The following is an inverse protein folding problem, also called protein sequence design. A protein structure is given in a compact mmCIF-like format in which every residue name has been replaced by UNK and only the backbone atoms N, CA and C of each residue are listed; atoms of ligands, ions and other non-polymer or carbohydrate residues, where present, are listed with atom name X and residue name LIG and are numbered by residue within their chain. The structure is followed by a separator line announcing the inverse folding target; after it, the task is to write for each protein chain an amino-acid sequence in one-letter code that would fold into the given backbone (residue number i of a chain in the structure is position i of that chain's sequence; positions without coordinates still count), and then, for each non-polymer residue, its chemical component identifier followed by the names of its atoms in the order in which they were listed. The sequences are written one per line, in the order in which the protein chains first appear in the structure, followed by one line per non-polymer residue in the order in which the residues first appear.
data_IF_541413845338
#
_entry.id   IF_541413845338
#
_cell.length_a   1.000
_cell.length_b   1.000
_cell.length_c   1.000
_cell.angle_alpha   90.00
_cell.angle_beta   90.00
_cell.angle_gamma   90.00
#
_symmetry.space_group_name_H-M   'P 1'
#
loop_
_entity.id
_entity.type
_entity.pdbx_description
1 polymer ?
#
# COMPACT_ATOMS: atom_id res chain seq x y z
N UNK A 1 -4.81 -22.42 -39.52
CA UNK A 1 -5.05 -23.04 -38.64
C UNK A 1 -5.56 -24.29 -39.46
N UNK A 2 -4.93 -25.48 -38.55
CA UNK A 2 -5.14 -26.89 -39.45
C UNK A 2 -6.61 -26.95 -38.46
N UNK A 3 -7.16 -27.99 -39.40
CA UNK A 3 -8.76 -28.02 -39.22
C UNK A 3 -8.51 -28.55 -37.86
N UNK A 4 -10.13 -28.45 -36.71
CA UNK A 4 -10.48 -29.36 -35.83
C UNK A 4 -11.25 -30.38 -35.94
N UNK A 5 -10.79 -31.49 -36.15
CA UNK A 5 -12.13 -32.17 -36.20
C UNK A 5 -12.25 -32.96 -34.58
N UNK A 6 -13.37 -32.57 -34.38
CA UNK A 6 -13.16 -32.87 -33.03
C UNK A 6 -14.49 -34.39 -33.33
N UNK A 7 -14.31 -34.75 -32.07
CA UNK A 7 -14.87 -36.16 -31.86
C UNK A 7 -15.79 -37.03 -32.92
N UNK A 8 -15.36 -36.98 -33.86
CA UNK A 8 -16.58 -38.00 -34.93
C UNK A 8 -16.24 -39.30 -35.11
N UNK A 9 -15.21 -39.87 -34.49
CA UNK A 9 -15.20 -41.37 -34.32
C UNK A 9 -15.50 -41.99 -33.10
N UNK A 10 -15.64 -41.19 -32.31
CA UNK A 10 -15.41 -42.08 -30.50
C UNK A 10 -16.58 -41.42 -29.80
N UNK A 11 -17.37 -40.02 -30.40
CA UNK A 11 -17.91 -39.40 -29.70
C UNK A 11 -18.05 -38.84 -28.30
N UNK A 12 -17.01 -38.56 -27.98
CA UNK A 12 -15.80 -38.22 -26.74
C UNK A 12 -16.36 -36.49 -26.96
N UNK A 13 -16.50 -35.46 -26.04
CA UNK A 13 -15.66 -34.47 -26.11
C UNK A 13 -14.55 -34.12 -26.24
N UNK A 14 -13.62 -34.14 -27.08
CA UNK A 14 -12.14 -33.69 -26.86
C UNK A 14 -11.86 -32.46 -26.39
N UNK A 15 -12.52 -31.30 -26.95
CA UNK A 15 -12.03 -29.66 -26.39
C UNK A 15 -12.94 -29.75 -25.20
N UNK A 16 -13.62 -30.52 -24.59
CA UNK A 16 -14.28 -30.62 -22.91
C UNK A 16 -12.83 -31.09 -22.35
N UNK A 17 -12.69 -32.41 -22.62
CA UNK A 17 -11.31 -32.80 -22.15
C UNK A 17 -10.07 -32.10 -22.06
N UNK A 18 -9.67 -31.51 -23.25
CA UNK A 18 -8.34 -30.70 -23.38
C UNK A 18 -8.40 -29.41 -22.66
N UNK A 19 -10.09 -28.84 -22.36
CA UNK A 19 -10.31 -27.94 -21.83
C UNK A 19 -10.05 -28.00 -20.14
N UNK A 20 -10.35 -29.50 -19.16
CA UNK A 20 -9.82 -29.83 -17.94
C UNK A 20 -8.54 -30.04 -17.88
N UNK A 21 -8.04 -31.05 -18.88
CA UNK A 21 -6.50 -30.75 -18.66
C UNK A 21 -5.55 -29.55 -18.50
N UNK A 22 -6.00 -28.44 -19.93
CA UNK A 22 -5.60 -27.55 -19.36
C UNK A 22 -5.54 -26.50 -18.25
N UNK A 23 -6.85 -26.25 -17.45
CA UNK A 23 -6.94 -26.06 -16.05
C UNK A 23 -6.21 -26.48 -15.16
N UNK A 24 -5.63 -27.39 -14.77
CA UNK A 24 -4.82 -28.00 -14.03
C UNK A 24 -2.89 -27.41 -14.59
N UNK A 25 -3.14 -27.35 -15.76
CA UNK A 25 -2.11 -26.66 -16.32
C UNK A 25 -1.24 -25.36 -16.27
N UNK A 26 -2.96 -24.79 -16.00
CA UNK A 26 -2.97 -22.98 -15.96
C UNK A 26 -2.46 -22.46 -14.69
N UNK A 27 -2.70 -23.61 -12.82
CA UNK A 27 -2.60 -23.44 -12.05
C UNK A 27 -1.47 -22.33 -11.84
N UNK A 28 -0.48 -22.66 -12.38
CA UNK A 28 1.15 -22.12 -11.70
C UNK A 28 1.25 -20.82 -12.70
N UNK A 29 0.51 -20.65 -13.39
CA UNK A 29 0.40 -19.27 -13.97
C UNK A 29 -0.90 -18.19 -13.10
N UNK A 30 -1.56 -19.05 -12.90
CA UNK A 30 -2.88 -18.36 -11.75
C UNK A 30 -2.29 -17.98 -10.54
N UNK A 31 -1.28 -18.78 -10.10
CA UNK A 31 -0.72 -18.32 -8.84
C UNK A 31 0.54 -17.16 -8.99
N UNK A 32 1.01 -17.17 -9.81
CA UNK A 32 2.08 -16.18 -10.50
C UNK A 32 1.06 -14.58 -10.41
N UNK A 33 -0.32 -14.73 -11.63
CA UNK A 33 -1.03 -13.43 -11.71
C UNK A 33 -1.82 -13.14 -10.28
N UNK A 34 -2.18 -13.96 -9.17
CA UNK A 34 -2.33 -14.26 -7.82
C UNK A 34 -1.20 -13.09 -6.64
N UNK A 35 -0.35 -13.20 -7.39
CA UNK A 35 1.16 -12.66 -6.45
C UNK A 35 1.62 -11.43 -6.86
N UNK A 36 1.31 -11.35 -8.19
CA UNK A 36 1.89 -10.23 -8.94
C UNK A 36 0.48 -9.12 -8.51
N UNK A 37 -1.15 -9.54 -8.50
CA UNK A 37 -2.30 -8.60 -8.02
C UNK A 37 -2.26 -8.07 -6.57
N UNK A 38 -1.53 -9.28 -5.76
CA UNK A 38 -1.08 -8.70 -4.32
C UNK A 38 -0.06 -7.98 -3.89
N UNK A 39 0.76 -7.80 -5.25
CA UNK A 39 2.27 -6.83 -4.78
C UNK A 39 1.26 -5.50 -5.92
N UNK A 40 0.41 -5.34 -6.54
CA UNK A 40 -0.39 -4.11 -6.87
C UNK A 40 -0.69 -3.52 -6.02
N UNK A 41 -1.75 -4.37 -5.04
CA UNK A 41 -2.84 -4.03 -4.02
C UNK A 41 -1.65 -3.38 -2.92
N UNK A 42 -0.50 -3.92 -2.88
CA UNK A 42 0.54 -3.62 -1.91
C UNK A 42 1.46 -1.76 -2.55
N UNK A 43 1.84 -1.42 -3.53
CA UNK A 43 1.75 -0.46 -4.82
C UNK A 43 0.75 0.40 -4.50
N UNK A 44 -0.93 0.36 -4.85
CA UNK A 44 -1.89 1.07 -4.29
C UNK A 44 -1.60 1.58 -3.23
N UNK A 45 -1.52 0.45 -2.14
CA UNK A 45 -1.50 1.20 -0.25
C UNK A 45 0.09 2.03 -0.20
N UNK A 46 0.52 1.65 -0.45
CA UNK A 46 1.86 2.38 -0.26
C UNK A 46 1.65 3.85 -1.20
N UNK A 47 1.32 3.67 -2.38
CA UNK A 47 1.12 5.28 -2.73
C UNK A 47 -0.24 6.26 -2.24
N UNK A 48 -1.10 5.67 -1.81
CA UNK A 48 -1.86 5.89 -0.86
C UNK A 48 -1.61 7.05 0.36
N UNK A 49 -0.57 5.87 0.93
CA UNK A 49 -0.17 6.68 2.21
C UNK A 49 0.94 7.47 2.17
N UNK A 50 1.46 7.75 1.00
CA UNK A 50 2.80 8.15 0.11
C UNK A 50 2.13 9.51 -0.58
N UNK A 51 1.28 9.80 -0.53
CA UNK A 51 0.19 10.92 -0.74
C UNK A 51 -0.22 11.55 0.54
N UNK A 52 -0.54 11.25 1.36
CA UNK A 52 -0.69 11.37 3.09
C UNK A 52 0.32 12.05 3.72
N UNK A 53 1.51 11.49 3.79
CA UNK A 53 2.68 11.95 3.94
C UNK A 53 3.23 13.09 3.14
N UNK A 54 2.97 13.41 1.79
CA UNK A 54 3.09 14.39 1.18
C UNK A 54 2.29 15.85 1.44
N UNK A 55 1.07 15.39 1.91
CA UNK A 55 -0.21 16.12 2.47
C UNK A 55 0.55 16.84 3.81
N UNK A 56 0.96 15.81 4.52
CA UNK A 56 1.77 16.44 5.47
C UNK A 56 2.78 17.65 5.54
N UNK A 57 3.86 17.03 4.44
CA UNK A 57 4.89 17.76 4.44
C UNK A 57 4.77 18.97 3.90
N UNK A 58 3.82 19.22 2.73
CA UNK A 58 3.40 20.21 1.94
C UNK A 58 2.31 21.25 2.78
N UNK A 59 1.72 20.90 4.20
CA UNK A 59 1.20 21.78 4.77
C UNK A 59 2.44 22.47 6.28
N UNK A 60 3.56 21.56 6.01
CA UNK A 60 4.41 22.21 7.14
C UNK A 60 5.61 22.81 6.59
N UNK A 61 6.16 22.53 4.75
CA UNK A 61 6.78 23.46 4.32
C UNK A 61 7.48 24.63 4.55
N UNK A 62 6.13 25.77 4.65
CA UNK A 62 6.11 26.98 4.48
C UNK A 62 6.22 27.45 6.73
N UNK A 63 5.47 26.35 7.28
CA UNK A 63 5.37 26.89 8.27
C UNK A 63 6.36 26.22 9.10
N UNK A 64 7.85 25.51 8.92
CA UNK A 64 8.54 25.34 9.43
C UNK A 64 9.41 25.75 9.40
N UNK A 65 9.04 27.57 8.90
CA UNK A 65 10.01 28.48 8.46
C UNK A 65 9.27 29.76 9.64
N UNK A 66 9.77 30.44 10.29
CA UNK A 66 9.37 31.93 10.83
C UNK A 66 8.42 32.61 10.17
N UNK A 67 8.89 32.85 9.16
CA UNK A 67 8.07 34.14 7.65
C UNK A 67 6.59 32.86 7.90
N UNK A 68 6.34 31.75 7.85
CA UNK A 68 5.19 30.95 8.00
C UNK A 68 4.04 31.25 9.02
N UNK A 69 4.44 32.28 10.47
CA UNK A 69 4.25 32.67 10.91
C UNK A 69 3.77 34.00 10.91
N UNK A 70 3.90 34.76 9.67
CA UNK A 70 3.61 36.04 9.53
C UNK A 70 2.11 36.04 8.46
N UNK A 71 1.79 37.19 8.34
CA UNK A 71 1.08 37.51 7.19
C UNK A 71 1.18 38.67 6.34
N UNK A 72 0.42 39.22 5.30
CA UNK A 72 0.55 39.98 4.72
C UNK A 72 -0.73 41.28 4.63
N UNK A 73 -0.24 42.14 4.93
CA UNK A 73 -1.60 43.45 5.01
C UNK A 73 -2.16 43.63 3.69
N UNK A 74 -3.49 44.57 3.56
CA UNK A 74 -3.74 45.20 1.79
C UNK A 74 -2.63 46.22 1.61
N UNK A 75 -1.54 46.48 1.95
CA UNK A 75 -0.70 47.04 1.40
C UNK A 75 0.52 46.59 1.48
N UNK A 76 0.64 45.36 1.46
CA UNK A 76 1.66 44.82 1.12
C UNK A 76 2.95 44.76 2.42
N UNK A 77 2.82 45.02 3.58
CA UNK A 77 3.59 44.57 4.62
C UNK A 77 3.64 43.19 5.68
N UNK A 78 4.53 43.32 5.73
CA UNK A 78 4.54 42.13 6.88
C UNK A 78 4.01 42.04 8.28
N UNK A 79 2.79 41.42 9.35
CA UNK A 79 2.18 41.85 9.50
C UNK A 79 2.49 40.40 10.35
N UNK A 80 2.95 40.60 12.00
CA UNK A 80 2.64 38.98 12.61
C UNK A 80 1.24 38.98 12.85
N UNK A 81 0.88 37.70 13.30
CA UNK A 81 -0.16 36.72 13.34
C UNK A 81 -1.09 37.14 14.19
N UNK A 82 -1.58 37.17 14.30
CA UNK A 82 -2.68 36.98 15.94
C UNK A 82 -3.08 35.83 16.76
N UNK A 83 -3.32 36.01 17.93
CA UNK A 83 -3.33 34.87 19.37
C UNK A 83 -4.32 33.71 18.29
N UNK A 84 -5.31 34.11 17.70
CA UNK A 84 -6.52 33.34 17.17
C UNK A 84 -5.52 32.18 15.90
N UNK A 85 -5.00 33.25 14.78
CA UNK A 85 -4.24 32.86 13.97
C UNK A 85 -3.18 31.55 14.36
N UNK A 86 -2.21 31.86 15.20
CA UNK A 86 -1.44 31.53 15.39
C UNK A 86 -2.09 29.71 16.55
N UNK A 87 -2.77 29.97 16.76
CA UNK A 87 -4.05 28.64 17.44
C UNK A 87 -4.20 27.81 16.47
N UNK A 88 -4.81 28.74 15.40
CA UNK A 88 -5.45 27.92 14.32
C UNK A 88 -4.66 27.31 13.20
N UNK A 89 -3.48 27.97 13.02
CA UNK A 89 -2.72 27.12 12.25
C UNK A 89 -1.61 26.03 13.16
N UNK A 90 -1.83 26.20 14.86
CA UNK A 90 -1.38 24.93 15.63
C UNK A 90 -2.46 24.08 15.67
N UNK A 91 -3.61 24.05 15.52
CA UNK A 91 -4.45 23.06 15.45
C UNK A 91 -4.89 22.23 14.04
N UNK A 92 -4.35 23.22 13.09
CA UNK A 92 -4.43 22.15 11.73
C UNK A 92 -3.06 21.00 11.70
N UNK A 93 -2.00 21.55 12.58
CA UNK A 93 -0.81 20.91 12.04
C UNK A 93 -1.52 19.74 13.10
N UNK A 94 -1.72 19.64 14.28
CA UNK A 94 -2.45 18.53 15.47
C UNK A 94 -3.37 17.64 14.63
N UNK A 95 -4.31 18.56 14.15
CA UNK A 95 -5.23 17.46 13.09
C UNK A 95 -4.77 16.92 11.97
N UNK A 96 -4.08 17.50 11.19
CA UNK A 96 -3.28 16.47 9.85
C UNK A 96 -1.86 15.36 10.32
N UNK A 97 -1.83 15.89 11.52
CA UNK A 97 -0.71 14.39 12.17
C UNK A 97 -1.46 13.86 12.75
N UNK A 98 -2.41 13.76 13.43
CA UNK A 98 -3.24 12.56 13.45
C UNK A 98 -4.04 11.80 12.99
N UNK A 99 -3.94 12.76 11.31
CA UNK A 99 -4.71 11.63 10.56
C UNK A 99 -4.42 10.61 9.70
N UNK A 100 -2.33 11.32 9.43
CA UNK A 100 -1.34 10.52 9.42
C UNK A 100 -1.06 10.05 10.05
N UNK A 101 -0.95 9.61 11.13
CA UNK A 101 -0.65 8.30 12.35
C UNK A 101 -2.20 7.41 12.71
N UNK A 102 -3.17 8.02 12.53
CA UNK A 102 -4.77 7.26 12.14
C UNK A 102 -4.37 6.03 10.77
N UNK A 103 -4.03 6.71 9.74
CA UNK A 103 -4.03 6.10 8.29
C UNK A 103 -2.73 5.03 8.39
N UNK A 104 -1.26 5.74 9.29
CA UNK A 104 -0.08 4.29 9.26
C UNK A 104 -1.00 3.40 9.95
N UNK A 105 -1.36 4.13 11.29
CA UNK A 105 -1.79 3.15 12.48
C UNK A 105 -2.88 1.97 11.42
N UNK A 106 -3.79 2.21 11.30
CA UNK A 106 -4.80 2.17 10.63
C UNK A 106 -4.28 0.36 9.53
N UNK A 107 -3.38 0.78 8.72
CA UNK A 107 -2.42 -0.08 7.82
C UNK A 107 -1.87 -0.89 8.50
N UNK A 108 -1.21 -0.84 9.86
CA UNK A 108 -0.68 -1.00 10.14
C UNK A 108 -1.12 -2.70 11.12
N UNK A 109 -2.34 -2.19 11.63
CA UNK A 109 -2.76 -3.00 12.94
C UNK A 109 -4.94 -3.80 12.20
N UNK A 110 -4.43 -3.47 10.52
CA UNK A 110 -5.52 -4.10 9.81
C UNK A 110 -5.82 -5.59 10.40
N UNK A 111 -7.26 -6.21 10.37
CA UNK A 111 -7.51 -7.52 10.30
C UNK A 111 -6.89 -8.17 9.15
N UNK A 112 -6.58 -9.41 9.27
CA UNK A 112 -5.94 -10.06 8.53
C UNK A 112 -6.94 -11.46 7.61
N UNK A 113 -7.86 -11.35 6.92
CA UNK A 113 -8.15 -12.40 6.03
C UNK A 113 -7.68 -13.22 5.34
N UNK A 114 -7.15 -13.95 5.77
CA UNK A 114 -5.82 -14.99 5.44
C UNK A 114 -6.83 -15.91 4.65
N UNK A 115 -8.05 -16.57 4.35
CA UNK A 115 -8.74 -16.84 3.52
C UNK A 115 -9.10 -16.62 1.94
N UNK A 116 -9.38 -15.20 2.04
CA UNK A 116 -9.09 -14.38 0.82
C UNK A 116 -7.88 -14.45 -0.04
N UNK A 117 -7.89 -15.22 -0.72
CA UNK A 117 -6.95 -14.28 -2.37
C UNK A 117 -7.21 -13.55 -3.13
N UNK A 118 -6.26 -13.07 -3.73
CA UNK A 118 -6.94 -12.99 -5.01
C UNK A 118 -7.52 -13.51 -5.79
N UNK A 119 -8.66 -13.33 -6.98
CA UNK A 119 -8.80 -14.15 -7.57
C UNK A 119 -8.72 -14.13 -9.17
N UNK A 120 -8.49 -15.60 -8.95
CA UNK A 120 -7.89 -15.87 -10.55
C UNK A 120 -9.22 -15.04 -11.86
N UNK A 121 -9.11 -15.53 -13.43
CA UNK A 121 -9.54 -14.86 -14.26
C UNK A 121 -10.64 -15.45 -13.89
N UNK A 122 -11.26 -17.18 -14.13
CA UNK A 122 -11.43 -17.86 -14.25
C UNK A 122 -12.91 -17.68 -12.63
N UNK A 123 -12.69 -17.47 -11.90
CA UNK A 123 -13.04 -16.91 -10.59
C UNK A 123 -13.88 -15.94 -10.45
N UNK A 124 -13.47 -14.57 -11.39
CA UNK A 124 -14.05 -13.60 -11.42
C UNK A 124 -15.34 -13.46 -12.52
N UNK A 125 -15.08 -14.30 -13.65
CA UNK A 125 -15.94 -14.65 -14.49
C UNK A 125 -17.13 -15.58 -14.05
N UNK A 126 -17.31 -16.19 -12.71
CA UNK A 126 -18.23 -16.53 -12.48
C UNK A 126 -19.13 -15.96 -10.73
N UNK A 127 -18.61 -15.07 -10.72
CA UNK A 127 -19.18 -13.97 -9.29
C UNK A 127 -19.71 -12.60 -10.23
N UNK A 128 -20.74 -12.25 -9.62
CA UNK A 128 -21.07 -11.24 -9.83
C UNK A 128 -19.98 -10.05 -9.10
N UNK A 129 -20.37 -8.64 -9.67
CA UNK A 129 -19.38 -7.79 -10.05
C UNK A 129 -19.60 -7.06 -8.01
N UNK A 130 -20.51 -7.16 -7.20
CA UNK A 130 -20.58 -6.98 -5.26
C UNK A 130 -20.02 -7.96 -5.25
N UNK A 131 -19.84 -9.32 -5.46
CA UNK A 131 -19.27 -10.68 -5.02
C UNK A 131 -17.48 -10.40 -4.80
N UNK A 132 -17.23 -9.65 -6.30
CA UNK A 132 -15.63 -9.74 -6.80
C UNK A 132 -15.58 -8.18 -5.82
N UNK A 133 -15.84 -7.52 -5.32
CA UNK A 133 -16.04 -6.34 -5.02
C UNK A 133 -15.92 -6.53 -3.27
N UNK A 134 -16.60 -7.33 -2.86
CA UNK A 134 -16.50 -7.63 -1.39
C UNK A 134 -15.47 -8.78 -1.17
N UNK A 135 -15.20 -9.84 -2.03
CA UNK A 135 -13.72 -10.50 -1.62
C UNK A 135 -12.85 -9.65 -1.99
N UNK A 136 -12.55 -9.07 -3.00
CA UNK A 136 -11.09 -7.83 -3.11
C UNK A 136 -10.86 -7.13 -1.89
N UNK A 137 -12.00 -6.39 -1.38
CA UNK A 137 -12.07 -5.92 0.26
C UNK A 137 -11.33 -6.59 1.02
N UNK A 138 -11.93 -7.81 1.06
CA UNK A 138 -11.19 -8.68 2.16
C UNK A 138 -9.75 -9.49 1.98
N UNK A 139 -9.32 -9.36 0.95
CA UNK A 139 -7.81 -10.18 -0.27
C UNK A 139 -7.23 -8.76 0.04
N UNK A 140 -7.66 -7.24 0.19
CA UNK A 140 -6.66 -6.42 0.42
C UNK A 140 -6.66 -6.29 1.67
N UNK A 141 -7.37 -6.86 2.66
CA UNK A 141 -6.88 -6.31 4.43
C UNK A 141 -5.63 -6.83 4.94
N UNK A 142 -5.47 -5.59 5.57
CA UNK A 142 -4.00 -5.76 6.26
C UNK A 142 -2.89 -6.49 5.46
N UNK A 143 -2.81 -6.23 4.59
CA UNK A 143 -1.67 -6.16 3.08
C UNK A 143 -0.59 -5.39 3.63
N UNK A 144 -0.56 -4.54 4.63
CA UNK A 144 0.58 -3.36 5.36
C UNK A 144 0.34 -4.00 6.82
N UNK A 145 -0.22 -5.19 6.87
CA UNK A 145 -0.13 -5.56 8.64
C UNK A 145 1.44 -5.69 9.33
N UNK A 146 1.80 -5.37 10.22
CA UNK A 146 3.25 -5.09 10.39
C UNK A 146 4.62 -4.73 9.61
N UNK A 147 4.01 -4.12 8.71
CA UNK A 147 5.23 -3.37 7.82
C UNK A 147 6.40 -2.45 8.20
N UNK A 148 7.52 -2.78 7.72
CA UNK A 148 8.54 -2.37 8.64
C UNK A 148 8.65 -0.70 7.86
N UNK A 149 8.47 0.05 7.30
CA UNK A 149 8.46 1.01 6.33
C UNK A 149 7.66 2.17 7.25
N UNK A 150 6.46 1.60 7.03
CA UNK A 150 5.54 2.11 8.34
C UNK A 150 5.58 1.98 9.47
N UNK A 151 6.12 1.23 10.27
CA UNK A 151 7.01 1.18 11.75
C UNK A 151 7.47 2.40 12.33
N UNK A 152 8.55 2.26 10.56
CA UNK A 152 9.53 3.21 11.04
C UNK A 152 8.87 4.91 11.07
N UNK A 153 8.22 5.46 9.88
CA UNK A 153 7.51 6.34 9.96
C UNK A 153 7.11 6.63 10.86
N UNK A 154 5.85 5.80 12.01
CA UNK A 154 5.40 5.55 12.74
C UNK A 154 6.34 6.38 14.12
N UNK A 155 7.21 5.83 13.97
CA UNK A 155 8.22 5.86 15.90
C UNK A 155 8.96 7.19 15.23
N UNK A 156 9.32 7.55 13.75
CA UNK A 156 9.91 8.66 13.40
C UNK A 156 8.88 10.07 14.19
N UNK A 157 7.82 9.87 14.11
CA UNK A 157 6.41 10.64 13.85
C UNK A 157 6.38 10.98 15.94
N UNK A 158 6.41 9.86 16.33
CA UNK A 158 6.15 9.72 17.69
C UNK A 158 7.15 10.31 18.43
N UNK A 159 8.36 9.92 18.11
CA UNK A 159 9.82 10.71 18.94
C UNK A 159 9.21 12.88 18.39
N UNK A 160 9.01 13.33 17.96
CA UNK A 160 8.24 14.43 18.04
C UNK A 160 7.66 14.83 19.04
N UNK A 161 6.92 13.87 20.28
CA UNK A 161 5.90 14.38 21.06
C UNK A 161 7.01 14.62 22.42
N UNK A 162 8.13 14.04 22.33
CA UNK A 162 9.27 14.05 23.56
C UNK A 162 10.33 14.58 23.18
N UNK A 163 10.34 15.29 22.24
CA UNK A 163 11.17 16.45 21.78
C UNK A 163 11.40 17.46 22.54
N UNK A 164 12.70 17.55 23.00
CA UNK A 164 13.25 19.14 23.67
C UNK A 164 13.80 20.05 22.19
N UNK A 165 13.34 21.05 22.42
CA UNK A 165 13.86 21.79 20.86
C UNK A 165 15.36 22.94 21.88
N UNK A 166 16.39 22.37 21.71
CA UNK A 166 17.60 23.21 22.20
C UNK A 166 17.37 24.76 21.51
N UNK A 167 17.98 26.01 22.41
CA UNK A 167 17.86 27.43 21.18
C UNK A 167 16.66 28.17 21.66
N UNK A 168 15.67 27.79 22.11
CA UNK A 168 14.87 28.36 22.29
C UNK A 168 14.20 28.70 23.61
N UNK A 169 13.13 29.60 24.28
CA UNK A 169 12.83 29.61 25.81
C UNK A 169 12.59 28.40 26.34
N UNK A 170 13.40 28.11 27.72
CA UNK A 170 13.01 27.25 28.34
C UNK A 170 12.21 26.69 28.62
N UNK A 171 10.86 27.96 28.75
CA UNK A 171 9.87 27.83 29.35
C UNK A 171 8.65 27.10 28.51
N UNK A 172 9.19 27.26 27.37
CA UNK A 172 7.97 26.70 26.15
C UNK A 172 9.32 25.77 25.20
N UNK A 173 9.96 24.98 25.69
CA UNK A 173 10.81 24.45 24.45
C UNK A 173 10.01 22.77 24.42
N UNK A 174 9.14 22.05 24.69
CA UNK A 174 8.64 20.88 24.12
C UNK A 174 6.61 21.60 24.28
N UNK A 175 6.68 20.57 23.71
CA UNK A 175 4.57 20.38 23.41
C UNK A 175 3.86 20.21 24.40
N UNK A 176 4.71 19.56 25.70
CA UNK A 176 3.76 19.37 26.51
C UNK A 176 3.39 20.97 27.09
N UNK A 177 4.25 21.89 27.50
CA UNK A 177 4.33 23.01 27.88
C UNK A 177 3.24 23.72 27.41
N UNK A 178 3.06 23.74 26.08
CA UNK A 178 1.70 24.77 25.37
C UNK A 178 0.69 23.95 25.18
N UNK A 179 0.62 22.65 25.92
CA UNK A 179 -0.95 22.53 25.96
C UNK A 179 -1.33 21.22 25.05
N UNK A 180 -0.25 20.53 24.18
CA UNK A 180 -0.23 19.58 23.41
C UNK A 180 0.62 17.97 23.96
N UNK A 181 -0.56 17.21 24.07
CA UNK A 181 0.12 15.98 25.00
C UNK A 181 -0.41 14.86 24.06
N UNK A 182 -0.16 13.81 24.95
CA UNK A 182 -0.14 12.31 24.16
C UNK A 182 -0.83 11.44 25.24
N UNK A 183 -1.99 10.69 24.74
CA UNK A 183 -2.72 9.77 25.53
C UNK A 183 -1.52 9.52 26.14
N UNK A 184 -1.88 8.80 28.14
CA UNK A 184 -1.04 8.59 28.62
C UNK A 184 -0.81 6.56 28.17
N UNK A 185 0.03 5.92 28.25
CA UNK A 185 0.38 4.78 27.73
C UNK A 185 -0.66 3.55 29.03
N UNK A 186 -1.42 3.57 27.96
CA UNK A 186 -2.50 2.35 28.44
C UNK A 186 -1.72 1.09 28.26
N UNK A 187 -1.33 0.09 28.82
CA UNK A 187 -0.35 -1.24 28.59
C UNK A 187 -2.08 -1.97 28.27
N UNK A 188 -1.71 -2.56 27.39
CA UNK A 188 -3.09 -3.25 26.05
C UNK A 188 -3.95 -2.64 25.52
N UNK A 189 -3.58 -1.22 25.35
CA UNK A 189 -4.81 -0.09 24.35
C UNK A 189 -3.74 -0.74 23.26
N UNK A 190 -4.75 -0.83 22.01
CA UNK A 190 -4.01 -0.67 20.54
C UNK A 190 -2.69 -0.12 20.41
N UNK A 191 -2.23 -0.16 20.15
CA UNK A 191 -1.13 0.47 19.35
C UNK A 191 -1.41 1.58 18.31
N UNK A 192 -2.87 1.79 18.41
CA UNK A 192 -3.17 2.50 17.29
C UNK A 192 -3.78 3.96 17.87
N UNK A 193 -3.87 4.02 19.11
CA UNK A 193 -3.80 5.42 20.00
C UNK A 193 -2.82 5.60 20.52
N UNK A 194 -1.19 5.16 20.27
CA UNK A 194 -0.33 5.59 21.00
C UNK A 194 0.21 6.43 20.39
N UNK A 195 0.62 7.98 20.56
CA UNK A 195 1.25 8.61 19.93
C UNK A 195 0.73 9.69 19.44
N UNK A 196 -0.81 10.08 19.22
CA UNK A 196 -1.91 10.90 18.67
C UNK A 196 -1.44 12.03 19.45
N UNK A 197 -2.12 13.50 19.00
CA UNK A 197 -1.42 14.65 20.09
C UNK A 197 -2.83 14.81 20.31
N UNK A 198 -3.20 15.40 21.45
CA UNK A 198 -4.54 16.04 22.28
C UNK A 198 -4.03 17.22 22.58
N UNK A 199 -4.73 18.14 22.00
CA UNK A 199 -4.68 19.81 21.77
C UNK A 199 -5.85 20.28 23.76
N UNK A 200 -4.77 20.92 24.25
CA UNK A 200 -5.78 21.16 25.28
C UNK A 200 -5.55 23.50 24.42
N UNK A 201 -6.31 23.96 23.99
CA UNK A 201 -6.85 25.19 23.64
C UNK A 201 -6.53 26.32 24.03
N UNK A 202 -6.65 26.00 25.49
CA UNK A 202 -6.52 26.82 26.61
C UNK A 202 -5.23 26.87 27.20
N UNK A 203 -4.77 25.63 27.07
CA UNK A 203 -3.35 26.02 27.67
C UNK A 203 -2.02 26.83 26.41
N UNK A 204 -2.91 26.14 25.20
CA UNK A 204 -2.55 26.78 24.32
C UNK A 204 -2.35 28.37 23.76
N UNK A 205 -3.65 28.86 24.17
CA UNK A 205 -3.95 30.27 24.53
C UNK A 205 -3.14 30.87 25.42
N UNK A 206 -2.81 30.77 26.59
CA UNK A 206 -2.30 30.91 27.64
C UNK A 206 -0.55 31.02 27.06
N UNK A 207 -0.20 30.18 26.84
CA UNK A 207 1.59 30.15 25.74
C UNK A 207 1.20 31.14 25.12
N UNK A 208 0.49 31.52 24.08
CA UNK A 208 0.65 32.23 22.67
C UNK A 208 0.41 33.61 23.71
N UNK A 209 -0.43 33.72 24.76
CA UNK A 209 -0.83 35.50 25.01
C UNK A 209 0.52 36.00 25.88
N UNK A 210 1.01 34.68 26.62
CA UNK A 210 2.33 35.29 27.45
C UNK A 210 3.48 35.51 26.22
N UNK A 211 4.09 34.61 25.81
CA UNK A 211 4.81 34.59 24.33
C UNK A 211 4.80 34.16 23.72
N UNK A 212 4.15 34.77 22.18
CA UNK A 212 4.08 34.26 20.95
C UNK A 212 5.34 33.79 20.14
N UNK A 213 6.49 35.03 20.20
CA UNK A 213 7.55 34.52 19.61
C UNK A 213 8.38 33.01 20.47
N UNK A 214 7.99 33.03 21.86
CA UNK A 214 8.73 31.51 22.16
C UNK A 214 7.73 30.61 21.32
N UNK A 215 6.94 30.44 21.15
CA UNK A 215 5.63 28.91 20.90
C UNK A 215 6.23 29.30 19.02
N UNK A 216 6.26 30.11 18.62
CA UNK A 216 6.74 30.00 17.07
C UNK A 216 8.29 29.60 17.01
N UNK A 217 8.59 29.81 18.08
CA UNK A 217 9.98 29.34 17.69
C UNK A 217 10.03 27.65 18.05
N UNK A 218 9.84 26.88 19.24
CA UNK A 218 9.38 25.53 19.62
C UNK A 218 9.04 25.27 18.11
N UNK A 219 7.90 25.68 17.01
CA UNK A 219 7.82 25.26 16.17
C UNK A 219 8.49 25.28 14.66
N UNK A 220 9.25 26.38 14.60
CA UNK A 220 10.11 27.18 13.58
C UNK A 220 11.27 27.41 13.56
N UNK A 221 12.16 26.86 14.55
CA UNK A 221 13.45 26.86 14.75
C UNK A 221 14.15 26.03 13.99
N UNK A 222 15.31 26.71 13.26
CA UNK A 222 16.30 26.26 12.08
C UNK A 222 17.79 26.12 12.25
N UNK A 223 17.66 24.96 13.80
CA UNK A 223 19.32 25.20 14.36
C UNK A 223 20.07 24.27 13.64
N UNK A 224 21.26 24.12 13.17
CA UNK A 224 22.14 23.06 12.15
C UNK A 224 21.64 21.28 13.25
N UNK A 225 22.11 21.16 14.51
CA UNK A 225 21.76 19.97 15.12
C UNK A 225 20.54 19.54 15.39
N UNK A 226 20.19 18.43 14.86
CA UNK A 226 18.36 17.19 15.39
C UNK A 226 17.83 17.96 16.31
N UNK A 227 18.71 18.25 17.36
CA UNK A 227 17.93 19.37 18.39
C UNK A 227 17.66 20.71 18.72
N UNK A 228 18.44 21.57 17.69
CA UNK A 228 18.41 22.61 17.43
C UNK A 228 17.13 23.08 16.40
N UNK A 229 16.58 21.78 15.51
CA UNK A 229 15.43 21.63 14.60
C UNK A 229 14.33 21.93 15.82
N UNK A 230 13.13 22.95 14.56
CA UNK A 230 11.73 23.16 15.62
C UNK A 230 10.89 21.76 15.15
N UNK A 231 9.93 22.03 15.81
CA UNK A 231 9.01 20.72 15.74
C UNK A 231 8.68 19.97 14.53
N UNK A 232 8.21 21.22 13.77
CA UNK A 232 7.80 21.25 11.91
C UNK A 232 8.56 21.03 11.22
N UNK A 233 9.86 21.19 11.47
CA UNK A 233 11.00 20.83 10.72
C UNK A 233 11.48 19.61 11.02
N UNK A 234 11.40 19.07 12.33
CA UNK A 234 11.43 17.53 12.46
C UNK A 234 10.09 16.47 11.97
N UNK A 235 9.01 16.88 11.74
CA UNK A 235 8.49 16.27 11.46
C UNK A 235 8.20 16.26 9.57
N UNK A 236 8.77 17.62 9.27
CA UNK A 236 9.04 17.59 7.65
C UNK A 236 9.96 16.15 7.35
N UNK A 237 10.88 16.44 8.09
CA UNK A 237 11.94 15.41 8.09
C UNK A 237 11.38 14.36 7.87
N UNK A 238 10.81 13.64 9.04
CA UNK A 238 10.25 12.57 9.10
C UNK A 238 9.35 11.79 7.99
N UNK A 239 8.49 13.08 7.57
CA UNK A 239 7.67 12.74 6.27
C UNK A 239 8.56 12.40 5.26
N UNK A 240 10.15 13.27 4.97
CA UNK A 240 10.67 13.14 3.80
C UNK A 240 11.07 11.87 3.76
N UNK A 241 11.63 10.86 5.24
CA UNK A 241 11.95 10.07 5.44
C UNK A 241 11.25 8.57 4.86
N UNK A 242 10.01 8.58 5.57
CA UNK A 242 8.80 8.45 5.03
C UNK A 242 8.55 8.37 3.46
N UNK A 243 8.26 9.41 2.77
CA UNK A 243 8.23 9.26 1.48
C UNK A 243 9.29 8.27 0.66
N UNK A 244 10.44 8.78 1.26
CA UNK A 244 11.82 7.72 0.22
C UNK A 244 11.49 6.46 0.71
N UNK A 245 11.30 6.07 2.00
CA UNK A 245 11.32 4.98 2.18
C UNK A 245 10.39 3.82 1.24
N UNK A 246 9.15 4.52 1.36
CA UNK A 246 8.22 4.02 0.57
C UNK A 246 8.01 4.38 -1.14
N UNK A 247 9.19 5.11 -1.43
CA UNK A 247 9.18 5.42 -2.90
C UNK A 247 10.19 3.94 -2.93
N UNK A 248 11.16 4.13 -2.20
CA UNK A 248 12.14 2.80 -2.36
C UNK A 248 11.52 1.72 -2.40
N UNK A 249 10.98 1.54 -1.86
CA UNK A 249 10.13 0.23 -1.66
C UNK A 249 9.23 -0.62 -2.81
N UNK A 250 8.44 0.61 -3.34
CA UNK A 250 8.01 0.18 -4.89
C UNK A 250 8.70 0.30 -5.69
N UNK A 251 9.48 1.04 -6.06
CA UNK A 251 10.42 1.11 -7.22
C UNK A 251 11.89 1.09 -7.22
N UNK A 252 12.41 0.61 -5.73
CA UNK A 252 14.00 -0.34 -5.66
C UNK A 252 14.56 0.72 -5.61
N UNK A 253 15.54 0.83 -4.81
CA UNK A 253 16.66 1.82 -4.44
C UNK A 253 18.03 1.31 -4.93
N UNK A 254 18.26 0.69 -5.80
CA UNK A 254 19.73 0.06 -6.05
C UNK A 254 19.62 -1.44 -6.99
N UNK A 255 20.30 -1.72 -7.24
CA UNK A 255 20.07 -2.81 -8.72
C UNK A 255 20.30 -4.42 -7.54
N UNK A 256 20.31 -4.17 -6.29
CA UNK A 256 20.35 -5.72 -5.56
C UNK A 256 18.91 -5.51 -4.64
N UNK A 257 18.54 -4.43 -4.82
CA UNK A 257 17.13 -4.29 -3.96
C UNK A 257 15.85 -3.78 -4.95
N UNK A 258 15.43 -5.00 -5.53
CA UNK A 258 14.12 -5.13 -6.78
C UNK A 258 12.73 -4.30 -5.85
N UNK A 259 12.27 -3.06 -6.37
CA UNK A 259 11.16 -2.90 -6.23
C UNK A 259 9.92 -3.61 -6.26
N UNK A 260 8.75 -3.33 -5.29
CA UNK A 260 7.74 -3.81 -6.27
C UNK A 260 7.39 -4.06 -7.43
N UNK A 261 7.86 -3.12 -7.82
CA UNK A 261 7.64 -2.73 -9.51
C UNK A 261 8.17 -3.70 -10.45
N UNK A 262 9.64 -3.74 -9.88
CA UNK A 262 10.79 -4.12 -10.86
C UNK A 262 9.86 -6.11 -10.58
N UNK A 263 9.78 -6.66 -9.45
CA UNK A 263 9.32 -7.87 -8.68
C UNK A 263 7.81 -8.48 -10.29
N UNK A 264 7.07 -7.38 -9.61
CA UNK A 264 5.77 -7.42 -10.44
C UNK A 264 6.54 -7.56 -12.30
N UNK A 265 7.22 -6.76 -12.80
CA UNK A 265 8.01 -7.28 -14.05
C UNK A 265 8.48 -8.43 -14.61
N UNK A 266 8.99 -8.80 -13.16
CA UNK A 266 9.71 -10.59 -13.49
C UNK A 266 8.77 -11.62 -13.40
N UNK A 267 7.67 -11.13 -12.50
CA UNK A 267 6.47 -12.10 -12.38
C UNK A 267 5.59 -12.11 -14.44
N UNK A 268 5.79 -11.15 -14.82
CA UNK A 268 5.48 -10.85 -16.04
C UNK A 268 6.08 -11.55 -17.00
N UNK A 269 6.88 -11.60 -16.68
CA UNK A 269 7.90 -12.42 -17.82
C UNK A 269 7.93 -13.98 -17.62
N UNK A 270 7.71 -13.81 -16.58
CA UNK A 270 7.92 -15.38 -16.23
C UNK A 270 6.23 -16.07 -16.70
N UNK A 271 4.89 -15.40 -17.00
CA UNK A 271 3.87 -15.25 -17.19
C UNK A 271 3.86 -15.21 -18.29
N UNK A 272 4.45 -14.48 -19.04
CA UNK A 272 4.60 -14.92 -20.97
C UNK A 272 5.17 -16.12 -20.84
N UNK A 273 6.23 -16.55 -20.41
CA UNK A 273 7.17 -17.63 -20.84
C UNK A 273 6.49 -19.06 -20.52
N UNK A 274 5.08 -18.95 -19.12
CA UNK A 274 4.79 -20.53 -19.21
C UNK A 274 3.56 -20.06 -20.14
N UNK A 275 2.81 -19.30 -20.58
CA UNK A 275 1.83 -19.29 -21.03
C UNK A 275 2.12 -19.86 -22.67
N UNK A 276 3.25 -19.29 -23.08
CA UNK A 276 4.24 -20.09 -24.43
C UNK A 276 3.84 -21.68 -24.18
N UNK A 277 4.56 -21.96 -23.08
CA UNK A 277 4.22 -23.63 -22.43
C UNK A 277 3.29 -24.04 -22.61
N UNK A 278 1.95 -23.94 -22.29
CA UNK A 278 0.70 -23.92 -22.30
C UNK A 278 0.42 -23.85 -23.51
N UNK A 279 0.72 -23.21 -24.41
CA UNK A 279 0.08 -23.11 -25.82
C UNK A 279 0.81 -24.44 -26.53
N UNK A 280 1.42 -24.56 -26.15
CA UNK A 280 2.68 -25.86 -26.56
C UNK A 280 1.92 -27.43 -26.46
N UNK A 281 1.61 -27.10 -24.45
CA UNK A 281 1.20 -28.31 -24.27
C UNK A 281 -0.39 -28.49 -24.45
N UNK A 282 -1.22 -27.94 -25.33
CA UNK A 282 -2.78 -27.64 -25.75
C UNK A 282 -2.53 -28.56 -26.97
N UNK A 283 -1.81 -27.63 -27.51
CA UNK A 283 -1.23 -28.16 -29.23
C UNK A 283 -0.71 -29.41 -28.78
N UNK A 284 -0.06 -29.97 -28.32
CA UNK A 284 0.37 -31.49 -27.79
C UNK A 284 -0.60 -32.39 -28.00
N UNK A 285 -1.60 -31.64 -27.07
CA UNK A 285 -2.93 -32.47 -26.22
C UNK A 285 -3.83 -33.00 -27.04
N UNK A 286 -4.38 -31.82 -28.38
CA UNK A 286 -4.89 -31.97 -29.84
C UNK A 286 -4.27 -32.91 -30.44
N UNK A 287 -2.58 -33.29 -30.95
CA UNK A 287 -1.96 -34.23 -31.44
C UNK A 287 -2.31 -35.30 -31.26
N UNK A 288 -2.42 -35.86 -29.69
CA UNK A 288 -2.52 -37.54 -28.69
C UNK A 288 -3.89 -37.46 -28.95
N UNK A 289 -4.96 -36.82 -28.88
CA UNK A 289 -6.16 -36.90 -29.21
C UNK A 289 -7.09 -37.27 -30.45
N UNK A 290 -6.23 -36.47 -31.61
CA UNK A 290 -6.43 -36.75 -32.66
C UNK A 290 -5.82 -37.92 -33.29
N UNK A 291 -4.48 -38.32 -32.48
CA UNK A 291 -4.09 -39.79 -33.10
C UNK A 291 -4.68 -40.97 -32.61
N UNK A 292 -5.64 -40.97 -31.11
CA UNK A 292 -6.29 -41.61 -30.36
C UNK A 292 -7.63 -41.82 -31.54
N UNK A 293 -8.05 -40.68 -31.80
CA UNK A 293 -9.29 -40.67 -32.71
C UNK A 293 -8.63 -41.74 -33.66
N UNK A 294 -8.04 -41.76 -34.70
CA UNK A 294 -7.34 -42.39 -35.80
C UNK A 294 -7.23 -43.75 -34.99
N UNK A 295 -6.57 -43.71 -34.01
CA UNK A 295 -6.32 -45.80 -33.69
C UNK A 295 -7.93 -46.46 -33.57
N UNK A 296 -8.20 -45.60 -32.86
CA UNK A 296 -9.85 -45.94 -32.33
C UNK A 296 -10.49 -46.32 -33.69
N UNK A 297 -10.52 -45.36 -35.07
CA UNK A 297 -11.13 -45.25 -36.34
C UNK A 297 -10.51 -46.98 -36.43
N UNK A 298 -9.47 -46.68 -36.69
CA UNK A 298 -9.02 -48.27 -37.30
C UNK A 298 -8.99 -49.31 -36.45
N UNK A 299 -8.82 -49.66 -35.12
CA UNK A 299 -9.69 -50.56 -34.34
C UNK A 299 -10.83 -51.23 -34.35
N UNK A 300 -11.97 -50.12 -34.95
CA UNK A 300 -13.20 -50.13 -35.02
C UNK A 300 -13.74 -51.13 -36.23
N UNK A 301 -12.80 -50.15 -37.41
CA UNK A 301 -12.63 -51.41 -38.68
C UNK A 301 -12.46 -52.43 -38.41
N UNK A 302 -11.22 -52.37 -37.80
CA UNK A 302 -10.40 -54.08 -37.35
C UNK A 302 -11.68 -55.29 -37.05
N UNK A 303 -12.38 -54.75 -35.77
CA UNK A 303 -13.23 -55.44 -34.88
C UNK A 303 -14.47 -55.70 -36.12
N UNK A 304 -14.54 -54.90 -36.89
CA UNK A 304 -15.87 -55.35 -37.92
C UNK A 304 -15.30 -56.35 -38.56
N UNK A 305 -14.17 -55.93 -39.43
CA UNK A 305 -13.79 -57.03 -40.38
C UNK A 305 -13.47 -58.59 -39.74
N UNK A 306 -12.92 -58.21 -38.06
CA UNK A 306 -13.05 -59.80 -37.66
C UNK A 306 -14.22 -60.56 -36.87
N UNK A 307 -15.57 -59.61 -36.68
CA UNK A 307 -16.73 -60.16 -36.44
C UNK A 307 -17.72 -60.52 -37.69
N UNK A 308 -17.10 -60.15 -38.71
CA UNK A 308 -17.65 -60.65 -40.12
C UNK A 308 -17.12 -62.13 -40.91
N UNK A 309 -15.50 -62.26 -39.93
CA UNK A 309 -14.92 -63.35 -40.64
C UNK A 309 -14.98 -64.61 -39.92
N UNK A 310 -15.84 -64.52 -38.63
CA UNK A 310 -16.14 -65.31 -37.46
C UNK A 310 -17.42 -65.65 -36.96
N UNK A 311 -18.50 -64.60 -38.01
CA UNK A 311 -19.88 -64.68 -38.30
C UNK A 311 -20.30 -65.90 -39.29
#
# INVERSE_FOLDING_TARGET
MPIRLTGIASGLDTDAMIKELMKAERIPVDKLLQKKQTMEWKVERYTSLNLQFSNLRESLSTLRFSGGWNKTDGNGNTVRLSTDEIIAKVKDFVNKYNETMTSISGALNEEVYRDYQPLTSDEKAALSETDIKNWETKAKSGILRNDDVLKSALNDLRGLTSAVVSGVDPEFDTLSEIGITTPKYIVGASAATNGKLILDENKLREAVEKNPEAVISLFSAQGSDPQGKGILQRAYDAMNTAITSVTRKISGGNVTNLGLVSQMNQIDKQVAIKNEQLNKREDRYYQMFAAMEKALTESNAMSSWLAQQFA
#
